data_IF_661097588767
#
_entry.id   IF_661097588767
#
_cell.length_a   1.000
_cell.length_b   1.000
_cell.length_c   1.000
_cell.angle_alpha   90.00
_cell.angle_beta   90.00
_cell.angle_gamma   90.00
#
_symmetry.space_group_name_H-M   'P 1'
#
loop_
_entity.id
_entity.type
_entity.pdbx_description
1 polymer ?
#
# COMPACT_ATOMS: atom_id res chain seq x y z
N UNK A 1 -38.61 -19.42 24.49
CA UNK A 1 -38.53 -18.79 22.63
C UNK A 1 -36.55 -18.98 22.45
N UNK A 2 -36.54 -19.93 21.49
CA UNK A 2 -35.14 -20.14 21.76
C UNK A 2 -34.97 -19.17 20.29
N UNK A 3 -33.73 -17.98 20.72
CA UNK A 3 -33.42 -16.81 19.63
C UNK A 3 -32.04 -17.49 19.04
N UNK A 4 -32.27 -18.12 17.95
CA UNK A 4 -31.02 -18.86 17.24
C UNK A 4 -29.64 -17.85 17.20
N UNK A 5 -28.39 -18.16 18.38
CA UNK A 5 -27.27 -17.84 17.93
C UNK A 5 -27.00 -17.32 16.54
N UNK A 6 -26.79 -16.18 16.07
CA UNK A 6 -26.08 -15.74 14.54
C UNK A 6 -24.64 -16.13 14.62
N UNK A 7 -24.52 -17.36 14.34
CA UNK A 7 -23.17 -17.43 13.79
C UNK A 7 -22.56 -16.73 12.32
N UNK A 8 -21.15 -16.38 12.45
CA UNK A 8 -20.07 -15.68 11.74
C UNK A 8 -19.95 -16.78 11.31
N UNK A 9 -19.53 -16.86 10.20
CA UNK A 9 -18.79 -17.88 9.72
C UNK A 9 -17.75 -17.21 8.10
N UNK A 10 -17.93 -16.38 8.01
CA UNK A 10 -16.41 -15.73 7.19
C UNK A 10 -16.80 -14.15 7.79
N UNK A 11 -15.01 -13.81 7.61
CA UNK A 11 -15.01 -12.26 7.79
C UNK A 11 -14.52 -11.54 6.29
N UNK A 12 -14.79 -10.97 5.32
CA UNK A 12 -14.54 -9.81 4.72
C UNK A 12 -13.83 -8.19 5.26
N UNK A 13 -12.57 -8.35 5.39
CA UNK A 13 -11.94 -6.91 5.53
C UNK A 13 -12.13 -6.28 4.60
N UNK A 14 -12.73 -4.97 4.38
CA UNK A 14 -12.69 -3.93 2.96
C UNK A 14 -11.86 -3.04 3.64
N UNK A 15 -10.92 -2.29 2.58
CA UNK A 15 -10.14 -1.39 2.62
C UNK A 15 -9.81 -0.06 1.52
N UNK A 16 -9.85 0.90 2.06
CA UNK A 16 -9.74 1.79 0.83
C UNK A 16 -8.58 2.70 1.24
N UNK A 17 -7.96 3.02 -0.03
CA UNK A 17 -6.62 3.97 -0.37
C UNK A 17 -6.78 5.75 -0.37
N UNK A 18 -6.54 6.41 0.29
CA UNK A 18 -6.53 7.49 0.33
C UNK A 18 -8.24 8.10 0.46
N UNK A 19 -8.69 7.54 1.70
CA UNK A 19 -9.97 7.88 2.14
C UNK A 19 -9.94 9.31 2.07
N UNK A 20 -11.15 9.85 1.73
CA UNK A 20 -11.42 11.15 2.20
C UNK A 20 -11.95 11.73 3.41
N UNK A 21 -12.00 12.88 3.89
CA UNK A 21 -12.27 13.13 5.29
C UNK A 21 -13.46 12.44 6.07
N UNK A 22 -14.66 12.34 5.34
CA UNK A 22 -15.37 11.77 5.37
C UNK A 22 -15.59 10.49 4.36
N UNK A 23 -15.59 9.78 4.73
CA UNK A 23 -15.96 8.15 4.03
C UNK A 23 -17.08 7.30 4.89
N UNK A 24 -17.84 6.58 4.13
CA UNK A 24 -18.70 5.60 4.14
C UNK A 24 -18.72 4.43 4.08
N UNK A 25 -18.97 3.42 4.53
CA UNK A 25 -19.65 1.97 4.02
C UNK A 25 -19.97 1.86 3.13
N UNK A 26 -20.59 2.97 2.73
CA UNK A 26 -21.49 2.69 1.13
C UNK A 26 -21.14 3.22 0.40
N UNK A 27 -19.81 3.78 0.67
CA UNK A 27 -19.30 4.65 -0.83
C UNK A 27 -18.30 3.36 -1.98
N UNK A 28 -19.25 2.09 -2.17
CA UNK A 28 -19.12 1.45 -2.87
C UNK A 28 -18.76 1.75 -4.26
N UNK A 29 -18.08 1.52 -4.98
CA UNK A 29 -17.85 2.12 -6.72
C UNK A 29 -18.01 0.72 -7.43
N UNK A 30 -18.13 0.15 -8.28
CA UNK A 30 -18.05 -0.52 -9.09
C UNK A 30 -16.87 -1.44 -9.00
N UNK A 31 -17.07 -2.60 -8.47
CA UNK A 31 -15.86 -3.59 -8.24
C UNK A 31 -14.91 -3.66 -9.23
N UNK A 32 -14.98 -3.42 -10.34
CA UNK A 32 -13.63 -3.22 -10.99
C UNK A 32 -12.91 -2.01 -10.95
N UNK A 33 -13.36 -1.02 -10.20
CA UNK A 33 -12.24 0.08 -10.17
C UNK A 33 -11.35 -0.03 -9.17
N UNK A 34 -10.48 0.52 -9.43
CA UNK A 34 -9.26 1.11 -8.49
C UNK A 34 -9.68 2.07 -7.36
N UNK A 35 -10.47 2.95 -7.69
CA UNK A 35 -10.94 3.39 -6.55
C UNK A 35 -12.24 2.76 -5.74
N UNK A 36 -12.59 3.37 -4.39
CA UNK A 36 -13.17 2.60 -3.81
C UNK A 36 -13.09 1.74 -2.51
N UNK A 37 -14.04 0.93 -1.91
CA UNK A 37 -13.99 -0.14 -1.46
C UNK A 37 -13.32 -1.45 -1.97
N UNK A 38 -11.86 -1.88 -1.38
CA UNK A 38 -11.52 -3.55 -1.77
C UNK A 38 -11.91 -4.16 -0.93
N UNK A 39 -11.95 -5.52 -1.23
CA UNK A 39 -12.12 -6.18 -0.48
C UNK A 39 -11.18 -7.63 -0.33
N UNK A 40 -11.25 -8.49 1.26
CA UNK A 40 -10.73 -9.58 1.22
C UNK A 40 -11.52 -10.33 1.97
N UNK A 41 -11.68 -11.63 1.53
CA UNK A 41 -12.05 -12.43 2.52
C UNK A 41 -11.13 -13.20 3.00
N UNK A 42 -11.41 -13.75 4.25
CA UNK A 42 -11.21 -14.57 5.66
C UNK A 42 -11.92 -15.45 6.44
N UNK A 43 -11.05 -16.74 5.34
CA UNK A 43 -11.78 -17.46 6.20
C UNK A 43 -12.05 -18.06 7.42
N UNK A 44 -12.66 -18.53 8.43
CA UNK A 44 -12.81 -19.02 9.58
C UNK A 44 -12.62 -20.36 9.99
N UNK A 45 -11.57 -21.40 10.94
CA UNK A 45 -11.52 -22.64 11.26
C UNK A 45 -13.25 -22.90 11.51
N UNK A 46 -13.34 -24.43 11.19
CA UNK A 46 -14.39 -25.03 11.77
C UNK A 46 -14.86 -25.10 13.37
N UNK A 47 -13.43 -25.19 14.01
CA UNK A 47 -13.95 -24.96 15.36
C UNK A 47 -13.67 -23.80 16.17
N UNK A 48 -13.81 -22.86 15.33
CA UNK A 48 -13.93 -21.29 15.53
C UNK A 48 -12.94 -20.64 16.62
N UNK A 49 -12.09 -21.11 16.39
CA UNK A 49 -10.99 -20.47 17.64
C UNK A 49 -10.55 -19.10 17.72
N UNK A 50 -11.02 -18.28 16.89
CA UNK A 50 -11.31 -16.71 16.75
C UNK A 50 -12.10 -16.29 17.71
N UNK A 51 -12.89 -17.29 18.01
CA UNK A 51 -14.03 -17.10 19.66
C UNK A 51 -12.98 -16.37 20.81
N UNK A 52 -12.42 -17.30 21.01
CA UNK A 52 -11.27 -17.47 22.25
C UNK A 52 -9.94 -16.34 22.30
N UNK A 53 -9.43 -16.54 21.16
CA UNK A 53 -7.72 -16.03 20.50
C UNK A 53 -7.79 -15.12 19.86
N UNK A 54 -8.77 -15.07 19.23
CA UNK A 54 -9.28 -13.46 18.66
C UNK A 54 -8.43 -14.15 16.74
N UNK A 55 -8.75 -13.00 16.07
CA UNK A 55 -8.74 -13.21 14.72
C UNK A 55 -7.51 -12.51 13.99
N UNK A 56 -6.16 -12.64 13.67
CA UNK A 56 -5.12 -11.76 13.28
C UNK A 56 -4.94 -12.24 11.36
N UNK A 57 -5.41 -11.00 10.92
CA UNK A 57 -5.04 -11.28 9.48
C UNK A 57 -3.98 -10.16 9.05
N UNK A 58 -2.86 -10.25 8.05
CA UNK A 58 -2.55 -9.47 7.53
C UNK A 58 -2.64 -8.79 6.33
N UNK A 59 -3.24 -7.77 6.13
CA UNK A 59 -3.04 -7.01 4.98
C UNK A 59 -2.02 -6.43 4.36
N UNK A 60 -1.82 -7.36 2.72
CA UNK A 60 -0.36 -7.36 2.29
C UNK A 60 -0.61 -6.30 0.89
N UNK A 61 0.45 -5.55 0.33
CA UNK A 61 0.46 -5.49 -1.23
C UNK A 61 -0.30 -3.89 -0.71
N UNK A 62 -0.30 -3.54 0.09
CA UNK A 62 -0.30 -1.86 0.09
C UNK A 62 0.69 -0.78 -0.20
N UNK A 63 0.25 0.15 -0.57
CA UNK A 63 1.10 1.52 -1.02
C UNK A 63 2.08 1.92 0.41
N UNK A 64 3.31 2.14 0.35
CA UNK A 64 4.03 2.91 1.24
C UNK A 64 3.72 4.69 1.23
N UNK A 65 3.69 4.60 2.86
CA UNK A 65 3.38 6.54 3.44
C UNK A 65 1.94 6.47 3.08
N UNK A 66 1.05 5.34 2.99
CA UNK A 66 -0.49 6.24 2.35
C UNK A 66 -1.44 5.94 3.15
N UNK A 67 -2.09 7.14 3.43
CA UNK A 67 -3.28 7.04 4.09
C UNK A 67 -4.65 5.46 3.84
N UNK A 68 -5.10 4.95 4.61
CA UNK A 68 -5.95 3.72 4.20
C UNK A 68 -7.28 3.90 5.37
N UNK A 69 -8.27 3.50 4.99
CA UNK A 69 -9.73 3.66 5.83
C UNK A 69 -9.85 2.09 5.62
N UNK A 70 -10.20 1.45 6.83
CA UNK A 70 -10.57 0.18 6.92
C UNK A 70 -11.78 -0.33 8.15
N UNK A 71 -12.36 -1.46 7.45
CA UNK A 71 -13.79 -1.92 8.54
C UNK A 71 -13.52 -3.68 8.27
N UNK A 72 -14.17 -4.48 9.23
CA UNK A 72 -14.39 -5.21 8.96
C UNK A 72 -16.34 -5.65 9.25
N UNK A 73 -16.29 -7.06 8.26
CA UNK A 73 -17.94 -7.38 8.22
C UNK A 73 -18.10 -8.99 8.41
N UNK A 74 -18.53 -9.02 9.34
CA UNK A 74 -18.46 -10.52 9.71
C UNK A 74 -20.01 -11.08 8.89
N UNK A 75 -19.66 -12.20 8.41
CA UNK A 75 -21.35 -13.15 7.45
C UNK A 75 -21.09 -14.25 8.16
N UNK A 76 -22.49 -14.32 8.30
CA UNK A 76 -23.09 -15.94 8.52
C UNK A 76 -23.96 -16.23 6.50
N UNK A 77 -23.86 -16.96 6.53
CA UNK A 77 -24.66 -17.72 5.50
C UNK A 77 -24.67 -17.22 4.28
N UNK A 78 -25.27 -15.93 4.26
CA UNK A 78 -26.13 -14.94 2.90
C UNK A 78 -26.45 -13.65 3.84
N UNK A 79 -25.93 -13.49 5.35
CA UNK A 79 -26.46 -11.99 5.59
C UNK A 79 -25.16 -11.65 6.42
N UNK A 80 -24.66 -10.13 6.38
CA UNK A 80 -23.80 -9.29 7.13
C UNK A 80 -24.72 -9.47 8.49
N UNK A 81 -23.74 -9.84 10.11
CA UNK A 81 -24.33 -10.32 11.31
C UNK A 81 -23.65 -8.83 11.89
N UNK A 82 -22.07 -8.67 11.84
CA UNK A 82 -21.65 -7.88 12.15
C UNK A 82 -20.68 -6.82 11.26
N UNK A 83 -20.74 -5.85 11.74
CA UNK A 83 -19.62 -4.79 11.04
C UNK A 83 -19.01 -4.02 12.18
N UNK A 84 -17.66 -3.57 12.00
CA UNK A 84 -16.94 -2.96 12.78
C UNK A 84 -17.17 -1.60 12.31
N UNK A 85 -16.81 -0.16 12.83
CA UNK A 85 -15.86 1.14 13.16
C UNK A 85 -15.17 0.88 12.35
N UNK A 86 -15.36 2.53 11.20
CA UNK A 86 -14.10 2.12 10.39
C UNK A 86 -12.81 2.82 11.06
N UNK A 87 -11.93 2.39 10.84
CA UNK A 87 -10.58 2.95 11.33
C UNK A 87 -9.86 3.32 9.97
N UNK A 88 -9.02 4.37 10.39
CA UNK A 88 -8.17 4.97 9.16
C UNK A 88 -6.64 4.61 9.92
N UNK A 89 -5.52 4.13 9.35
CA UNK A 89 -4.16 4.17 9.42
C UNK A 89 -3.18 4.79 8.11
N UNK A 90 -1.80 5.09 8.19
CA UNK A 90 -1.17 5.43 7.53
C UNK A 90 -0.26 4.05 7.46
N UNK A 91 0.01 3.55 6.49
CA UNK A 91 1.19 2.58 6.16
C UNK A 91 2.93 3.27 6.50
N UNK A 92 3.40 2.57 6.76
CA UNK A 92 4.84 3.33 7.13
C UNK A 92 5.74 3.66 5.79
N UNK A 93 6.91 4.36 5.31
CA UNK A 93 7.24 4.96 4.74
C UNK A 93 8.04 3.34 4.57
N UNK A 94 8.94 3.74 2.98
CA UNK A 94 9.21 2.65 2.43
C UNK A 94 10.46 3.38 1.66
N UNK A 95 11.32 2.44 0.36
CA UNK A 95 12.54 3.06 0.00
C UNK A 95 11.84 3.59 -1.44
N UNK A 96 12.29 4.88 -1.77
CA UNK A 96 11.73 5.66 -2.73
C UNK A 96 11.98 5.25 -4.00
N UNK A 97 11.10 5.50 -5.29
CA UNK A 97 11.12 4.67 -6.44
C UNK A 97 12.43 5.24 -6.80
N UNK A 98 13.45 4.82 -8.09
CA UNK A 98 13.93 5.57 -8.64
C UNK A 98 14.27 6.99 -9.24
N UNK A 99 14.99 7.32 -9.85
CA UNK A 99 15.10 9.54 -10.21
C UNK A 99 14.46 8.83 -11.49
N UNK A 100 14.02 10.27 -12.01
CA UNK A 100 13.71 10.30 -13.46
C UNK A 100 14.09 11.32 -13.67
N UNK A 101 14.58 11.26 -15.18
CA UNK A 101 14.90 12.09 -15.82
C UNK A 101 16.57 12.38 -15.24
N UNK A 102 17.54 11.73 -14.86
CA UNK A 102 18.83 12.50 -14.77
C UNK A 102 19.98 12.60 -15.49
N UNK A 103 20.81 13.69 -15.42
CA UNK A 103 21.14 14.29 -16.79
C UNK A 103 22.51 14.74 -15.98
N UNK A 104 23.76 14.54 -17.22
CA UNK A 104 24.79 15.78 -16.51
C UNK A 104 25.71 16.34 -17.78
N UNK A 105 25.91 17.34 -17.59
CA UNK A 105 26.80 17.78 -18.46
C UNK A 105 27.91 18.59 -17.71
N UNK A 106 29.29 19.16 -18.62
CA UNK A 106 30.23 19.36 -18.29
C UNK A 106 30.89 20.82 -19.17
N UNK A 107 30.60 22.21 -18.55
CA UNK A 107 31.12 23.07 -19.56
C UNK A 107 32.52 23.47 -19.17
N UNK A 108 32.95 22.90 -18.02
CA UNK A 108 34.91 23.21 -17.58
C UNK A 108 35.49 21.95 -17.55
N UNK A 109 36.50 21.99 -17.62
CA UNK A 109 37.39 20.29 -17.42
C UNK A 109 37.09 20.24 -16.01
N UNK A 110 36.99 20.81 -15.12
CA UNK A 110 36.46 20.58 -13.73
C UNK A 110 35.25 20.11 -12.93
N UNK A 111 34.28 20.48 -13.79
CA UNK A 111 33.10 20.53 -13.34
C UNK A 111 32.05 19.28 -13.98
N UNK A 112 30.96 18.89 -13.59
CA UNK A 112 30.03 18.16 -13.72
C UNK A 112 29.16 19.10 -13.03
N UNK A 113 27.89 19.11 -14.10
CA UNK A 113 26.58 19.65 -13.58
C UNK A 113 25.57 18.60 -14.02
N UNK A 114 24.82 18.25 -12.40
CA UNK A 114 23.80 16.95 -12.44
C UNK A 114 22.66 17.83 -12.40
N UNK A 115 21.42 17.22 -12.75
CA UNK A 115 19.95 17.83 -12.75
C UNK A 115 19.09 16.45 -12.51
N UNK A 116 18.13 16.29 -12.20
CA UNK A 116 17.21 15.00 -11.91
C UNK A 116 15.74 15.66 -11.58
N UNK A 117 14.65 14.87 -11.60
CA UNK A 117 13.76 14.73 -11.31
C UNK A 117 13.50 14.19 -9.72
N UNK A 118 12.63 14.97 -9.07
CA UNK A 118 12.13 13.77 -7.78
C UNK A 118 11.51 12.65 -8.04
N UNK A 119 11.48 11.97 -7.59
CA UNK A 119 11.03 10.10 -8.08
C UNK A 119 9.75 10.04 -7.98
N UNK A 120 9.42 9.41 -8.79
CA UNK A 120 7.69 9.30 -8.71
C UNK A 120 6.91 9.09 -7.85
N UNK A 121 7.29 8.08 -6.98
CA UNK A 121 6.93 7.20 -6.00
C UNK A 121 7.74 7.50 -4.76
N UNK A 122 7.66 8.92 -4.41
CA UNK A 122 8.61 8.81 -2.56
C UNK A 122 9.12 7.92 -1.46
N UNK A 123 7.36 7.21 -1.46
CA UNK A 123 6.93 6.42 -0.63
C UNK A 123 7.29 7.06 0.87
N UNK A 124 7.23 8.17 1.29
CA UNK A 124 7.79 8.69 2.39
C UNK A 124 8.01 10.43 1.97
N UNK A 125 8.24 11.14 3.12
CA UNK A 125 9.09 12.46 3.11
C UNK A 125 10.64 12.00 2.60
N UNK A 126 10.57 12.98 2.14
CA UNK A 126 12.50 13.36 0.88
C UNK A 126 12.78 14.06 2.34
N UNK A 127 13.95 13.80 2.69
CA UNK A 127 14.92 14.36 3.60
C UNK A 127 15.96 14.69 2.87
N UNK A 128 17.11 14.01 2.20
CA UNK A 128 18.28 14.01 1.15
C UNK A 128 18.28 13.52 -0.09
N UNK A 129 18.85 13.58 -0.93
CA UNK A 129 19.36 12.92 -1.99
C UNK A 129 20.92 12.65 -1.75
N UNK A 130 21.46 11.26 -1.43
CA UNK A 130 22.78 11.40 -1.78
C UNK A 130 23.61 10.91 -3.21
N UNK A 131 24.71 11.20 -3.54
CA UNK A 131 25.22 11.69 -4.92
C UNK A 131 26.85 11.20 -4.63
N UNK A 132 26.75 10.19 -5.29
CA UNK A 132 28.48 9.13 -5.28
C UNK A 132 29.06 8.88 -6.77
N UNK A 133 29.98 9.71 -6.80
CA UNK A 133 31.11 9.21 -8.13
C UNK A 133 31.96 8.26 -8.47
N UNK A 134 32.30 7.87 -9.40
CA UNK A 134 33.58 7.10 -9.69
C UNK A 134 34.47 7.19 -11.13
N UNK A 135 35.52 7.27 -10.86
CA UNK A 135 36.34 7.51 -12.39
C UNK A 135 36.09 6.09 -12.04
N UNK A 136 35.69 6.22 -13.61
CA UNK A 136 35.48 4.79 -14.80
C UNK A 136 37.14 4.54 -15.35
N UNK A 137 37.48 3.26 -15.20
CA UNK A 137 38.55 3.26 -16.32
C UNK A 137 38.24 2.98 -18.24
N UNK A 138 38.84 3.26 -18.52
CA UNK A 138 38.78 3.81 -19.63
C UNK A 138 38.34 1.91 -20.41
N UNK A 139 36.94 2.04 -20.95
CA UNK A 139 37.22 1.03 -21.93
C UNK A 139 37.59 1.04 -23.18
N UNK A 140 38.84 0.30 -23.17
CA UNK A 140 40.14 -0.21 -24.46
C UNK A 140 39.07 -0.66 -25.58
N UNK A 141 38.02 -1.62 -25.46
CA UNK A 141 37.29 -2.32 -26.19
C UNK A 141 36.68 -1.39 -27.42
N UNK A 142 36.71 -0.04 -27.54
CA UNK A 142 36.63 0.69 -28.52
C UNK A 142 37.04 1.40 -29.10
N UNK A 143 38.32 1.23 -28.54
CA UNK A 143 39.47 1.90 -29.27
C UNK A 143 40.17 0.92 -30.26
N UNK A 144 39.51 0.09 -30.49
CA UNK A 144 40.05 -0.81 -31.68
C UNK A 144 39.25 -1.16 -32.83
N UNK A 145 39.47 0.12 -33.43
CA UNK A 145 38.39 -0.46 -34.85
C UNK A 145 39.31 0.72 -35.71
#
# INVERSE_FOLDING_TARGET
IHIPFVDVLRFEIHYMKNPGSSVSMYDDVDQCSDYGWKTMDVSVDANKQYVTQGLIVNLTDLEAYMPYAFYVSGYSVDKIVVTSTIHKESTLPSTPSELVSVQGYSNLFSEIVISWKPPFKPNGKLEEYEVTWKLMDKDTSLLNL
#
